data_IF_196710453116
#
_entry.id   IF_196710453116
#
_cell.length_a   1.000
_cell.length_b   1.000
_cell.length_c   1.000
_cell.angle_alpha   90.00
_cell.angle_beta   90.00
_cell.angle_gamma   90.00
#
_symmetry.space_group_name_H-M   'P 1'
#
loop_
_entity.id
_entity.type
_entity.pdbx_description
1 polymer ?
#
# COMPACT_ATOMS: atom_id res chain seq x y z
N UNK A 1 25.92 -9.07 -5.29
CA UNK A 1 26.30 -8.33 -4.38
C UNK A 1 27.57 -8.59 -3.26
N UNK A 2 28.05 -9.56 -3.58
CA UNK A 2 29.46 -9.25 -2.64
C UNK A 2 30.69 -8.60 -2.96
N UNK A 3 30.73 -8.86 -4.64
CA UNK A 3 31.80 -7.86 -5.32
C UNK A 3 31.90 -6.57 -4.86
N UNK A 4 30.32 -6.10 -4.81
CA UNK A 4 30.17 -4.39 -4.81
C UNK A 4 29.96 -4.55 -2.59
N UNK A 5 30.38 -5.51 -2.10
CA UNK A 5 29.99 -4.96 -0.49
C UNK A 5 31.48 -5.10 -0.10
N UNK A 6 32.73 -5.66 -1.09
CA UNK A 6 34.22 -5.82 -1.09
C UNK A 6 35.20 -4.50 -1.54
N UNK A 7 33.54 -3.75 -2.72
CA UNK A 7 34.09 -2.20 -3.20
C UNK A 7 33.83 -1.36 -2.67
N UNK A 8 32.71 -1.13 -1.73
CA UNK A 8 31.83 -0.24 -1.38
C UNK A 8 32.08 0.08 0.19
N UNK A 9 32.25 -1.13 0.94
CA UNK A 9 32.33 -1.37 2.11
C UNK A 9 31.11 -1.04 2.83
N UNK A 10 30.18 -0.75 2.18
CA UNK A 10 29.00 -1.15 3.02
C UNK A 10 27.77 -2.62 2.98
N UNK A 11 27.51 -3.18 4.10
CA UNK A 11 26.54 -4.31 4.33
C UNK A 11 25.23 -4.10 3.17
N UNK A 12 25.16 -4.97 2.49
CA UNK A 12 24.18 -4.88 1.22
C UNK A 12 23.65 -6.79 1.25
N UNK A 13 22.67 -6.54 1.21
CA UNK A 13 21.55 -7.96 1.06
C UNK A 13 20.63 -7.74 0.47
N UNK A 14 20.16 -8.44 -0.60
CA UNK A 14 19.01 -8.96 -1.02
C UNK A 14 17.64 -9.33 0.00
N UNK A 15 17.08 -8.53 0.16
CA UNK A 15 15.84 -8.19 1.61
C UNK A 15 14.98 -9.02 1.23
N UNK A 16 14.14 -8.48 0.44
CA UNK A 16 12.57 -9.65 -0.08
C UNK A 16 12.33 -8.98 -1.23
N UNK A 17 11.68 -9.92 -2.19
CA UNK A 17 11.32 -9.99 -3.73
C UNK A 17 9.64 -10.31 -3.37
N UNK A 18 8.84 -9.93 -4.60
CA UNK A 18 7.50 -10.56 -4.90
C UNK A 18 7.54 -10.22 -6.17
N UNK A 19 6.50 -10.93 -6.95
CA UNK A 19 6.22 -11.26 -8.33
C UNK A 19 4.74 -11.01 -8.24
N UNK A 20 3.92 -10.26 -9.75
CA UNK A 20 2.77 -10.61 -10.11
C UNK A 20 2.77 -10.87 -11.56
N UNK A 21 1.26 -11.59 -12.00
CA UNK A 21 1.37 -12.02 -13.48
C UNK A 21 -0.19 -12.33 -13.01
N UNK A 22 -0.37 -11.54 -14.80
CA UNK A 22 -1.82 -12.10 -15.24
C UNK A 22 -1.97 -13.33 -16.37
N UNK A 23 -2.89 -13.70 -16.44
CA UNK A 23 -3.03 -14.28 -17.89
C UNK A 23 -3.20 -13.93 -18.99
N UNK A 24 -3.97 -12.83 -18.83
CA UNK A 24 -4.00 -11.42 -19.94
C UNK A 24 -4.41 -10.35 -19.34
N UNK A 25 -4.14 -9.05 -19.91
CA UNK A 25 -3.83 -7.85 -19.17
C UNK A 25 -2.08 -7.45 -18.88
N UNK A 26 -2.26 -6.56 -18.25
CA UNK A 26 -0.44 -5.97 -17.86
C UNK A 26 -0.17 -5.78 -16.73
N UNK A 27 0.70 -5.88 -16.04
CA UNK A 27 1.38 -5.37 -14.55
C UNK A 27 2.09 -3.89 -14.95
N UNK A 28 1.42 -2.54 -14.56
CA UNK A 28 1.99 -1.88 -14.22
C UNK A 28 3.60 -2.10 -13.38
N UNK A 29 4.40 -0.70 -13.17
CA UNK A 29 4.66 -0.37 -12.14
C UNK A 29 5.30 1.09 -11.74
N UNK A 30 5.31 1.56 -10.70
CA UNK A 30 5.85 2.95 -10.06
C UNK A 30 6.73 2.87 -9.10
N UNK A 31 7.18 3.69 -9.15
CA UNK A 31 8.17 4.41 -8.22
C UNK A 31 8.59 5.81 -8.19
N UNK A 32 8.30 5.80 -6.84
CA UNK A 32 7.98 7.26 -6.15
C UNK A 32 9.25 7.38 -5.09
N UNK A 33 9.77 8.90 -5.40
CA UNK A 33 11.14 9.65 -5.42
C UNK A 33 12.12 8.43 -6.10
N UNK A 34 12.01 8.67 -7.60
CA UNK A 34 13.05 7.93 -8.00
C UNK A 34 14.71 8.74 -7.78
N UNK A 35 15.44 8.09 -7.13
CA UNK A 35 16.73 7.93 -7.46
C UNK A 35 17.97 8.08 -8.77
N UNK A 36 17.17 7.03 -9.21
CA UNK A 36 17.94 6.80 -10.54
C UNK A 36 16.79 6.12 -11.25
N UNK A 37 17.20 5.30 -12.46
CA UNK A 37 15.84 4.40 -13.65
C UNK A 37 16.10 3.50 -12.62
N UNK A 38 14.92 2.86 -12.61
CA UNK A 38 14.40 1.59 -11.55
C UNK A 38 15.03 1.69 -10.41
N UNK A 39 15.40 2.89 -9.69
CA UNK A 39 15.44 3.11 -8.29
C UNK A 39 15.10 4.30 -7.87
N UNK A 40 14.25 3.44 -6.93
CA UNK A 40 13.47 5.56 -5.71
C UNK A 40 13.16 3.82 -4.25
N UNK A 41 12.81 5.10 -3.73
CA UNK A 41 12.14 5.06 -2.10
C UNK A 41 11.16 3.88 -1.61
N UNK A 42 10.08 4.09 -3.08
CA UNK A 42 8.72 3.32 -2.77
C UNK A 42 8.66 2.33 -4.02
N UNK A 43 8.65 1.38 -4.60
CA UNK A 43 8.42 0.76 -5.64
C UNK A 43 7.27 -0.32 -5.25
N UNK A 44 6.26 -0.44 -6.10
CA UNK A 44 4.95 -0.65 -6.28
C UNK A 44 4.35 -1.26 -7.84
N UNK A 45 4.18 -2.29 -7.32
CA UNK A 45 3.32 -3.18 -8.72
C UNK A 45 1.76 -3.43 -8.69
N UNK A 46 1.30 -2.94 -9.55
CA UNK A 46 -0.53 -3.03 -9.88
C UNK A 46 -0.49 -4.14 -10.87
N UNK A 47 -1.33 -5.12 -11.01
CA UNK A 47 -1.85 -5.99 -11.84
C UNK A 47 -3.13 -5.84 -12.63
N UNK A 48 -3.12 -5.50 -13.69
CA UNK A 48 -4.68 -5.46 -13.95
C UNK A 48 -4.89 -6.65 -15.03
N UNK A 49 -6.22 -7.23 -14.90
CA UNK A 49 -6.44 -8.31 -15.57
C UNK A 49 -7.74 -7.59 -16.82
N UNK A 50 -7.39 -8.20 -18.29
CA UNK A 50 -8.56 -7.21 -19.12
C UNK A 50 -8.02 -8.28 -20.50
N UNK A 51 -9.32 -8.35 -21.60
CA UNK A 51 -8.97 -8.48 -22.70
C UNK A 51 -8.85 -7.44 -23.65
N UNK A 52 -9.04 -6.19 -23.25
CA UNK A 52 -9.32 -4.81 -23.76
C UNK A 52 -7.76 -4.46 -23.99
N UNK A 53 -7.76 -3.03 -24.60
CA UNK A 53 -6.29 -2.18 -24.68
C UNK A 53 -5.71 -2.47 -23.49
N UNK A 54 -3.99 -2.93 -23.96
CA UNK A 54 -2.94 -3.03 -22.92
C UNK A 54 -2.53 -1.96 -22.43
N UNK A 55 -2.22 -0.88 -23.62
CA UNK A 55 -1.88 0.68 -23.07
C UNK A 55 -2.86 1.31 -22.45
N UNK A 56 -3.75 0.80 -22.53
CA UNK A 56 -5.25 1.86 -21.88
C UNK A 56 -4.92 1.54 -19.97
N UNK A 57 -4.97 -0.07 -20.20
CA UNK A 57 -4.94 -0.37 -19.08
C UNK A 57 -3.55 -0.43 -17.84
N UNK A 58 -2.55 -0.21 -18.99
CA UNK A 58 -0.89 -0.04 -18.39
C UNK A 58 -1.12 1.77 -17.67
N UNK A 59 -2.16 2.68 -18.62
CA UNK A 59 -2.07 3.92 -18.14
C UNK A 59 -2.78 3.51 -16.20
N UNK A 60 -4.01 3.21 -16.41
CA UNK A 60 -5.25 3.37 -15.19
C UNK A 60 -4.03 2.52 -14.31
N UNK A 61 -3.28 1.41 -14.57
CA UNK A 61 -3.03 0.68 -13.51
C UNK A 61 -1.99 1.51 -13.03
N UNK A 62 -1.23 2.06 -13.62
CA UNK A 62 -0.33 3.34 -12.98
C UNK A 62 -0.21 4.08 -12.18
N UNK A 63 -1.82 4.37 -12.63
CA UNK A 63 -2.54 5.90 -11.33
C UNK A 63 -2.84 5.29 -10.55
N UNK A 64 -3.38 3.57 -10.23
CA UNK A 64 -3.90 2.97 -9.20
C UNK A 64 -2.33 3.06 -8.20
N UNK A 65 -1.17 2.73 -9.05
CA UNK A 65 -0.11 2.34 -8.76
C UNK A 65 0.55 3.61 -8.08
N UNK A 66 0.52 4.84 -8.20
CA UNK A 66 0.22 6.14 -7.65
C UNK A 66 -0.32 6.35 -6.59
N UNK A 67 -1.66 5.94 -6.84
CA UNK A 67 -2.28 6.20 -5.05
C UNK A 67 -2.21 5.26 -4.08
N UNK A 68 -1.58 3.42 -4.44
CA UNK A 68 -1.00 2.53 -3.41
C UNK A 68 0.49 3.16 -3.17
N UNK A 69 1.17 3.76 -3.88
CA UNK A 69 2.56 4.40 -3.42
C UNK A 69 2.11 5.40 -1.81
N UNK A 70 1.02 6.56 -1.93
CA UNK A 70 0.53 7.10 -1.11
C UNK A 70 -0.08 6.83 -0.52
N UNK A 71 -1.09 5.92 -0.27
CA UNK A 71 -1.96 5.58 0.60
C UNK A 71 -1.92 4.34 1.51
N UNK A 72 -0.77 3.59 1.06
CA UNK A 72 -0.42 2.27 1.16
C UNK A 72 -1.51 1.20 1.95
N UNK A 73 -2.40 0.80 1.26
CA UNK A 73 -3.82 0.14 1.64
C UNK A 73 -2.98 -1.17 2.10
N UNK A 74 -4.07 -1.66 3.09
CA UNK A 74 -3.78 -3.36 3.75
C UNK A 74 -3.95 -4.36 2.83
N UNK A 75 -4.85 -3.96 2.04
CA UNK A 75 -5.33 -4.90 0.92
C UNK A 75 -6.25 -4.65 -0.10
N UNK A 76 -6.87 -5.40 -1.04
CA UNK A 76 -7.31 -5.37 -2.21
C UNK A 76 -8.64 -5.38 -2.39
N UNK A 77 -9.27 -5.95 -1.15
CA UNK A 77 -10.74 -6.49 -1.08
C UNK A 77 -11.00 -6.50 0.45
N UNK A 78 -11.95 -6.12 0.77
CA UNK A 78 -12.09 -6.33 2.23
C UNK A 78 -12.07 -7.93 3.01
N UNK A 79 -12.20 -9.09 2.19
CA UNK A 79 -11.63 -9.97 2.38
C UNK A 79 -10.33 -11.05 2.47
N UNK A 80 -9.60 -10.04 2.08
CA UNK A 80 -8.64 -9.88 2.34
C UNK A 80 -7.54 -9.46 3.32
N UNK A 81 -8.09 -8.57 4.28
CA UNK A 81 -8.04 -7.73 5.39
C UNK A 81 -7.81 -8.87 6.45
N UNK A 82 -6.63 -8.93 7.26
CA UNK A 82 -5.99 -9.91 8.09
C UNK A 82 -7.25 -9.91 9.33
N UNK A 83 -7.73 -10.93 9.14
CA UNK A 83 -9.17 -11.64 10.29
C UNK A 83 -9.35 -10.44 11.82
N UNK A 84 -7.10 -10.65 12.61
CA UNK A 84 -6.51 -10.26 13.29
C UNK A 84 -7.01 -8.85 13.79
N UNK A 85 -6.42 -8.52 12.14
CA UNK A 85 -6.66 -6.65 12.40
C UNK A 85 -7.58 -6.07 12.24
N UNK A 86 -8.77 -6.51 11.36
CA UNK A 86 -10.04 -6.33 11.47
C UNK A 86 -10.99 -5.97 13.27
N UNK A 87 -10.26 -7.63 13.64
CA UNK A 87 -11.01 -8.10 14.83
C UNK A 87 -10.54 -7.21 16.40
N UNK A 88 -9.47 -6.68 16.45
CA UNK A 88 -8.91 -5.71 16.83
C UNK A 88 -9.30 -4.60 16.68
N UNK A 89 -9.57 -4.11 15.75
CA UNK A 89 -9.97 -2.59 15.01
C UNK A 89 -11.63 -2.38 15.62
N UNK A 90 -11.96 -3.49 15.53
CA UNK A 90 -13.32 -3.36 16.28
C UNK A 90 -13.68 -3.67 17.62
N UNK A 91 -13.01 -4.66 18.11
CA UNK A 91 -12.42 -3.93 19.62
C UNK A 91 -12.19 -2.73 20.31
N UNK A 92 -11.10 -2.15 19.15
CA UNK A 92 -10.92 -0.54 19.90
C UNK A 92 -11.95 0.32 19.91
N UNK A 93 -12.96 0.06 18.54
CA UNK A 93 -14.35 1.08 18.55
C UNK A 93 -15.49 0.90 19.13
N UNK A 94 -15.49 -0.78 19.64
CA UNK A 94 -16.65 -1.09 20.73
C UNK A 94 -15.99 -0.44 21.85
N UNK A 95 -15.03 -0.39 22.46
CA UNK A 95 -14.42 0.04 23.82
C UNK A 95 -14.85 1.64 23.85
N UNK A 96 -14.30 2.25 23.01
CA UNK A 96 -14.18 4.01 22.64
C UNK A 96 -15.93 4.27 22.33
N UNK A 97 -17.10 3.60 22.02
CA UNK A 97 -18.15 3.59 21.86
C UNK A 97 -19.05 3.25 23.29
N UNK A 98 -18.60 2.73 24.23
CA UNK A 98 -19.31 2.09 25.46
C UNK A 98 -19.07 3.22 26.53
N UNK A 99 -17.84 4.03 26.40
CA UNK A 99 -16.99 5.09 26.93
C UNK A 99 -18.61 6.45 26.41
N UNK A 100 -19.17 6.69 25.57
CA UNK A 100 -19.89 7.31 25.47
C UNK A 100 -21.76 7.21 26.23
N UNK A 101 -21.58 6.13 26.80
CA UNK A 101 -22.89 5.13 27.91
C UNK A 101 -24.10 5.60 26.48
N UNK A 102 -23.88 5.34 25.72
CA UNK A 102 -25.24 5.10 25.28
C UNK A 102 -26.19 3.45 25.18
N UNK A 103 -26.91 3.89 24.80
CA UNK A 103 -27.90 1.97 24.98
C UNK A 103 -26.80 0.84 23.76
N UNK A 104 -26.53 0.07 24.20
CA UNK A 104 -26.24 -0.99 23.46
C UNK A 104 -26.61 -0.76 21.69
N UNK A 105 -27.77 -0.86 21.44
CA UNK A 105 -28.37 -1.50 20.03
C UNK A 105 -27.66 0.24 19.45
N UNK A 106 -27.38 1.35 19.87
CA UNK A 106 -26.50 2.58 19.29
C UNK A 106 -25.08 2.38 19.33
N UNK A 107 -24.98 1.74 20.03
CA UNK A 107 -23.16 1.75 20.40
C UNK A 107 -23.00 0.66 19.06
N UNK A 108 -23.93 -0.41 18.85
CA UNK A 108 -23.42 -1.77 17.31
C UNK A 108 -23.91 -0.40 16.33
N UNK A 109 -24.50 0.50 15.99
CA UNK A 109 -24.55 0.78 14.89
C UNK A 109 -23.02 2.05 14.44
N UNK A 110 -22.59 2.38 15.85
CA UNK A 110 -21.64 3.44 15.71
C UNK A 110 -20.40 2.57 15.59
N UNK A 111 -20.06 0.93 16.15
CA UNK A 111 -18.67 0.20 15.86
C UNK A 111 -19.28 -0.19 14.36
N UNK A 112 -20.29 -0.33 14.06
CA UNK A 112 -20.29 -0.62 12.19
C UNK A 112 -20.23 0.51 11.49
N UNK A 113 -20.19 1.82 11.64
CA UNK A 113 -20.47 2.95 10.85
C UNK A 113 -18.38 3.15 10.83
N UNK A 114 -17.83 2.81 12.14
CA UNK A 114 -16.44 3.02 11.82
C UNK A 114 -16.03 1.58 11.06
N UNK A 115 -16.17 0.92 11.19
CA UNK A 115 -15.40 -0.72 10.69
C UNK A 115 -15.60 0.22 9.48
N UNK A 116 -17.02 0.40 9.06
CA UNK A 116 -17.39 0.88 7.57
C UNK A 116 -16.31 1.91 6.96
N UNK A 117 -15.98 2.72 7.92
CA UNK A 117 -14.88 3.43 7.56
C UNK A 117 -13.78 3.29 7.38
N UNK A 118 -13.17 1.90 8.66
CA UNK A 118 -11.86 1.88 8.29
C UNK A 118 -11.63 0.92 7.27
N UNK A 119 -12.35 -0.05 6.52
CA UNK A 119 -12.44 -0.38 5.53
C UNK A 119 -12.47 0.15 3.91
N UNK A 120 -13.01 1.55 4.49
CA UNK A 120 -12.66 2.87 3.15
C UNK A 120 -11.27 3.26 3.23
N UNK A 121 -10.60 3.52 4.71
CA UNK A 121 -9.54 3.46 4.47
C UNK A 121 -8.50 2.79 3.87
N UNK A 122 -8.55 1.39 4.57
CA UNK A 122 -7.26 0.40 4.53
C UNK A 122 -7.38 -0.38 3.32
N UNK A 123 -8.89 -0.76 2.78
CA UNK A 123 -9.03 -1.75 1.43
C UNK A 123 -8.90 -0.68 0.35
N UNK A 124 -8.23 -0.74 -0.84
CA UNK A 124 -7.67 -0.29 -2.12
C UNK A 124 -8.74 -0.02 -3.12
N UNK A 125 -9.98 -1.08 -3.09
CA UNK A 125 -10.97 -0.35 -3.55
C UNK A 125 -11.83 0.19 -3.60
N UNK A 126 -11.95 0.28 -2.00
CA UNK A 126 -13.09 1.30 -1.19
C UNK A 126 -11.97 2.44 -0.97
N UNK A 127 -11.06 3.00 -1.64
CA UNK A 127 -10.53 4.05 -1.22
C UNK A 127 -10.67 5.55 -2.24
N UNK A 128 -11.15 6.54 -1.39
CA UNK A 128 -11.07 7.22 -2.59
C UNK A 128 -10.16 7.30 -3.61
N UNK A 129 -10.08 7.70 -4.75
CA UNK A 129 -9.10 7.35 -5.48
C UNK A 129 -8.38 9.20 -5.74
N UNK A 130 -7.13 8.76 -5.73
CA UNK A 130 -6.00 9.97 -5.25
C UNK A 130 -5.58 10.59 -6.94
N UNK A 131 -6.50 10.27 -7.58
CA UNK A 131 -6.60 10.99 -8.78
C UNK A 131 -7.91 11.88 -9.22
N UNK A 132 -8.68 11.31 -8.41
CA UNK A 132 -10.52 11.96 -8.36
C UNK A 132 -11.13 11.45 -7.17
N UNK A 133 -10.82 12.31 -5.87
CA UNK A 133 -11.56 11.88 -4.96
C UNK A 133 -12.60 11.72 -4.73
N UNK A 134 -13.49 12.09 -5.83
CA UNK A 134 -14.67 11.97 -6.19
C UNK A 134 -15.33 10.74 -6.57
N UNK A 135 -14.47 9.87 -6.52
CA UNK A 135 -14.56 8.30 -7.01
C UNK A 135 -14.08 7.06 -6.14
N UNK A 136 -14.17 6.58 -6.10
CA UNK A 136 -13.52 5.12 -5.17
C UNK A 136 -12.62 4.68 -6.23
N UNK A 137 -11.50 3.76 -5.55
CA UNK A 137 -10.79 3.22 -6.94
C UNK A 137 -11.28 2.10 -8.13
N UNK A 138 -12.54 1.17 -7.16
CA UNK A 138 -13.83 0.70 -8.06
C UNK A 138 -14.43 1.75 -8.84
N UNK A 139 -14.95 2.82 -8.49
CA UNK A 139 -15.82 3.18 -9.29
C UNK A 139 -14.72 3.74 -10.59
N UNK A 140 -13.48 4.72 -10.23
CA UNK A 140 -12.41 4.72 -11.44
C UNK A 140 -12.19 3.60 -12.20
N UNK A 141 -11.98 2.47 -11.74
CA UNK A 141 -11.69 1.37 -12.48
C UNK A 141 -13.34 1.05 -13.59
N UNK A 142 -14.42 1.12 -12.86
CA UNK A 142 -15.41 0.84 -14.02
C UNK A 142 -15.45 2.27 -15.13
N UNK A 143 -14.81 3.22 -14.79
CA UNK A 143 -14.98 3.91 -15.70
C UNK A 143 -14.20 4.12 -16.78
N UNK A 144 -12.52 3.38 -16.46
CA UNK A 144 -11.39 3.30 -17.21
C UNK A 144 -12.28 2.03 -17.94
N UNK A 145 -12.90 0.92 -17.98
CA UNK A 145 -13.23 0.08 -18.67
C UNK A 145 -13.97 0.66 -19.80
N UNK A 146 -14.23 1.76 -20.05
CA UNK A 146 -14.86 2.63 -21.27
C UNK A 146 -13.76 2.73 -22.23
N UNK A 147 -12.14 3.13 -21.87
CA UNK A 147 -11.25 3.62 -22.77
C UNK A 147 -10.49 2.16 -22.64
N UNK A 148 -10.66 1.00 -22.20
CA UNK A 148 -9.73 -0.04 -21.73
C UNK A 148 -10.65 -1.43 -23.06
N UNK A 149 -11.72 -0.57 -23.59
CA UNK A 149 -12.48 -1.40 -24.59
C UNK A 149 -13.22 -2.93 -24.08
N UNK A 150 -12.93 -3.14 -22.48
CA UNK A 150 -13.31 -4.35 -21.96
C UNK A 150 -13.60 -4.40 -20.57
N UNK A 151 -14.32 -5.42 -20.13
CA UNK A 151 -14.21 -5.73 -18.72
C UNK A 151 -12.90 -5.68 -17.99
N UNK A 152 -12.53 -4.67 -16.87
CA UNK A 152 -11.02 -5.03 -16.43
C UNK A 152 -11.23 -5.46 -14.73
N UNK A 153 -10.26 -5.83 -14.07
CA UNK A 153 -10.72 -6.31 -12.37
C UNK A 153 -8.83 -6.34 -12.27
N UNK A 154 -8.55 -5.42 -10.90
CA UNK A 154 -7.58 -5.30 -10.45
C UNK A 154 -7.10 -6.38 -9.82
N UNK A 155 -6.20 -7.38 -9.46
CA UNK A 155 -5.56 -8.51 -9.34
C UNK A 155 -4.63 -8.74 -8.09
N UNK A 156 -4.28 -7.61 -7.90
CA UNK A 156 -2.57 -7.64 -7.10
C UNK A 156 -2.17 -6.52 -7.03
N UNK A 157 -1.97 -6.23 -5.87
CA UNK A 157 -0.50 -5.09 -5.58
C UNK A 157 0.55 -5.45 -5.28
N UNK A 158 1.51 -4.99 -4.99
CA UNK A 158 2.80 -5.03 -4.12
C UNK A 158 3.13 -3.72 -3.83
N UNK A 159 3.66 -3.18 -3.02
CA UNK A 159 4.34 -2.14 -2.32
C UNK A 159 5.62 -2.40 -1.55
N UNK A 160 6.57 -1.83 -1.97
CA UNK A 160 7.97 -2.01 -0.98
C UNK A 160 8.55 -0.46 -0.73
N UNK A 161 8.65 -0.32 0.58
CA UNK A 161 9.25 1.18 0.89
C UNK A 161 10.35 0.56 1.77
N UNK A 162 11.60 1.58 0.97
CA UNK A 162 13.02 1.26 1.55
C UNK A 162 12.87 2.04 3.67
N UNK A 163 13.50 0.52 4.35
CA UNK A 163 13.16 0.62 5.72
C UNK A 163 12.40 0.25 6.32
N UNK A 164 10.80 -0.32 5.58
CA UNK A 164 9.94 -0.69 6.16
C UNK A 164 10.02 -2.08 6.86
N UNK A 165 9.99 -1.92 8.18
CA UNK A 165 9.89 -2.95 9.10
C UNK A 165 11.48 -3.19 9.74
N UNK A 166 12.13 -2.05 9.36
CA UNK A 166 13.58 -2.63 10.01
C UNK A 166 13.93 -1.15 11.05
N UNK A 167 13.95 -1.42 12.33
CA UNK A 167 14.66 -0.27 13.42
C UNK A 167 15.39 0.33 13.22
N UNK A 168 15.34 1.88 12.89
CA UNK A 168 16.56 2.74 12.74
C UNK A 168 16.63 3.11 14.32
N UNK A 169 18.05 2.50 14.68
CA UNK A 169 19.15 2.91 15.88
C UNK A 169 18.96 4.42 15.31
N UNK A 170 18.80 5.22 16.54
CA UNK A 170 19.28 7.02 16.72
C UNK A 170 21.05 7.01 16.99
N UNK A 171 21.78 7.09 16.26
CA UNK A 171 23.31 7.62 17.20
C UNK A 171 23.32 8.98 17.17
N UNK A 172 23.66 9.30 18.47
CA UNK A 172 24.33 10.53 18.93
C UNK A 172 25.71 10.57 18.68
N UNK A 173 26.37 11.50 17.32
CA UNK A 173 27.65 12.05 17.05
C UNK A 173 28.19 12.59 17.86
N UNK A 174 27.64 13.20 18.37
CA UNK A 174 28.62 13.68 19.44
C UNK A 174 29.21 13.04 20.38
N UNK A 175 27.92 12.37 20.86
CA UNK A 175 28.30 11.12 21.65
C UNK A 175 29.60 10.17 21.36
N UNK A 176 29.36 10.07 19.78
CA UNK A 176 30.45 9.01 19.61
C UNK A 176 31.85 9.33 19.33
N UNK A 177 32.05 10.50 19.09
CA UNK A 177 33.20 11.88 18.99
C UNK A 177 34.11 11.89 20.19
N UNK A 178 32.96 11.59 21.55
CA UNK A 178 33.44 11.84 22.56
C UNK A 178 34.07 10.66 23.40
N UNK A 179 33.27 9.56 22.93
CA UNK A 179 33.78 8.43 23.21
C UNK A 179 35.29 8.15 22.56
N UNK A 180 35.15 8.32 21.17
CA UNK A 180 36.41 8.02 20.51
C UNK A 180 37.88 8.82 20.94
N UNK A 181 37.71 9.69 21.39
CA UNK A 181 38.54 10.41 21.90
C UNK A 181 39.17 10.40 23.54
N UNK A 182 38.24 9.25 23.95
CA UNK A 182 38.78 9.02 25.73
C UNK A 182 39.40 7.38 25.51
N UNK A 183 39.74 7.18 24.14
CA UNK A 183 40.39 5.71 24.11
C UNK A 183 41.85 6.20 23.60
#
# INVERSE_FOLDING_TARGET
IKDAVATIGENMSLRRSARLSVPAGVVATYIHNAAADGLGKIGVLVAIETDGDAEAARGFARQVAMHVAATNPLALTPEEVDPAASAREKEIFAAQARESGKPENIIEKMVEGRMRKFFEEVVLLKQAFVMNSDLTVEAALKAAEKDIGAAARLTGFVRFALGEGVEKEESDFAAEVAAAVKS
#
